data_IF_449715680810
#
_entry.id   IF_449715680810
#
_cell.length_a   1.000
_cell.length_b   1.000
_cell.length_c   1.000
_cell.angle_alpha   90.00
_cell.angle_beta   90.00
_cell.angle_gamma   90.00
#
_symmetry.space_group_name_H-M   'P 1'
#
loop_
_entity.id
_entity.type
_entity.pdbx_description
1 polymer ?
#
# COMPACT_ATOMS: atom_id res chain seq x y z
N UNK A 1 -32.74 -0.40 22.14
CA UNK A 1 -32.00 -1.87 22.20
C UNK A 1 -31.16 -1.53 20.27
N UNK A 2 -31.55 -0.75 20.10
CA UNK A 2 -30.81 0.25 18.31
C UNK A 2 -29.24 0.44 18.82
N UNK A 3 -28.89 1.00 19.51
CA UNK A 3 -27.99 1.46 20.26
C UNK A 3 -26.90 0.61 20.65
N UNK A 4 -27.29 -0.73 21.09
CA UNK A 4 -26.58 -1.82 21.90
C UNK A 4 -25.32 -2.19 20.18
N UNK A 5 -25.45 -2.76 19.42
CA UNK A 5 -24.47 -2.82 18.30
C UNK A 5 -23.82 -1.76 18.39
N UNK A 6 -24.16 -0.85 17.77
CA UNK A 6 -23.46 0.44 17.41
C UNK A 6 -21.95 1.18 18.95
N UNK A 7 -22.60 0.77 20.44
CA UNK A 7 -22.27 0.85 21.68
C UNK A 7 -20.88 -0.29 21.64
N UNK A 8 -21.64 -1.30 21.32
CA UNK A 8 -20.83 -2.52 21.32
C UNK A 8 -19.58 -2.78 19.95
N UNK A 9 -19.69 -2.03 18.81
CA UNK A 9 -19.19 -2.09 18.07
C UNK A 9 -17.53 -1.03 18.30
N UNK A 10 -18.22 -0.25 18.81
CA UNK A 10 -17.08 0.90 19.15
C UNK A 10 -16.23 0.75 20.63
N UNK A 11 -16.54 -0.15 21.18
CA UNK A 11 -15.65 -0.89 22.28
C UNK A 11 -14.83 -1.78 21.73
N UNK A 12 -15.31 -2.10 20.63
CA UNK A 12 -14.18 -3.18 20.16
C UNK A 12 -13.20 -3.18 19.30
N UNK A 13 -13.65 -1.52 18.40
CA UNK A 13 -12.62 -0.80 17.95
C UNK A 13 -11.60 -0.47 18.83
N UNK A 14 -12.14 0.47 19.76
CA UNK A 14 -11.35 1.08 20.88
C UNK A 14 -10.28 0.27 21.51
N UNK A 15 -10.95 -1.49 21.53
CA UNK A 15 -9.28 -2.10 21.88
C UNK A 15 -8.82 -2.52 21.22
N UNK A 16 -8.70 -2.21 20.05
CA UNK A 16 -7.79 -2.57 18.64
C UNK A 16 -7.32 -1.60 18.73
N UNK A 17 -5.57 -2.26 18.48
CA UNK A 17 -4.40 -1.06 17.91
C UNK A 17 -3.93 -1.68 16.57
N UNK A 18 -3.76 -0.63 15.55
CA UNK A 18 -3.94 -0.54 14.36
C UNK A 18 -2.00 -0.80 14.40
N UNK A 19 -1.48 -1.11 13.71
CA UNK A 19 -0.14 -1.08 13.04
C UNK A 19 0.21 -0.77 12.07
N UNK A 20 1.39 -1.03 11.23
CA UNK A 20 1.50 -0.66 10.00
C UNK A 20 1.46 -1.90 8.96
N UNK A 21 0.98 -1.97 7.65
CA UNK A 21 0.52 -2.52 6.93
C UNK A 21 0.71 -2.55 5.99
N UNK A 22 1.52 -3.62 5.27
CA UNK A 22 2.16 -3.77 3.62
C UNK A 22 1.22 -3.69 2.83
N UNK A 23 -0.28 -3.98 2.91
CA UNK A 23 -1.08 -4.05 1.89
C UNK A 23 -1.41 -2.69 1.68
N UNK A 24 -2.03 -1.55 2.65
CA UNK A 24 -2.41 -0.16 2.78
C UNK A 24 -0.96 0.06 1.77
N UNK A 25 0.21 0.20 2.31
CA UNK A 25 1.45 0.91 1.76
C UNK A 25 2.05 0.31 -0.14
N UNK A 26 1.74 -1.37 -0.47
CA UNK A 26 2.11 -1.65 -1.68
C UNK A 26 0.79 -1.42 -2.64
N UNK A 27 -0.34 -1.52 -1.93
CA UNK A 27 -1.77 -1.18 -2.36
C UNK A 27 -2.75 -0.63 -2.08
N UNK A 28 -2.37 0.80 -1.90
CA UNK A 28 -3.54 1.95 -1.52
C UNK A 28 -4.56 1.71 -1.85
N UNK A 29 -4.65 1.81 -3.09
CA UNK A 29 -6.39 1.88 -3.66
C UNK A 29 -6.93 0.49 -3.85
N UNK A 30 -6.44 -0.56 -3.58
CA UNK A 30 -7.13 -2.19 -3.48
C UNK A 30 -7.16 -1.81 -2.10
N UNK A 31 -6.66 -1.83 -1.28
CA UNK A 31 -6.92 -1.54 0.04
C UNK A 31 -7.79 -0.64 0.40
N UNK A 32 -7.65 0.87 0.30
CA UNK A 32 -8.57 1.56 0.72
C UNK A 32 -10.18 0.91 0.11
N UNK A 33 -10.26 0.63 -0.90
CA UNK A 33 -11.69 0.44 -1.69
C UNK A 33 -12.10 -0.74 -0.83
N UNK A 34 -11.47 -1.84 -0.39
CA UNK A 34 -11.69 -2.84 0.18
C UNK A 34 -12.05 -3.05 1.95
N UNK A 35 -11.16 -1.93 2.34
CA UNK A 35 -11.41 -2.08 3.91
C UNK A 35 -12.05 -0.29 3.95
N UNK A 36 -12.67 0.23 3.08
CA UNK A 36 -13.44 1.53 3.23
C UNK A 36 -12.95 2.54 3.85
N UNK A 37 -11.46 2.84 3.62
CA UNK A 37 -10.30 3.90 4.10
C UNK A 37 -10.10 4.31 2.16
N UNK A 38 -10.99 5.33 2.49
CA UNK A 38 -10.90 5.83 1.13
C UNK A 38 -9.63 6.70 0.31
N UNK A 39 -9.58 7.30 1.74
CA UNK A 39 -7.94 7.96 1.63
C UNK A 39 -6.88 7.41 0.71
N UNK A 40 -7.07 6.26 0.75
CA UNK A 40 -6.34 5.19 -0.56
C UNK A 40 -6.32 5.52 -1.67
N UNK A 41 -7.38 5.80 -1.84
CA UNK A 41 -7.64 6.53 -3.31
C UNK A 41 -6.53 7.70 -3.65
N UNK A 42 -6.49 8.75 -2.51
CA UNK A 42 -5.28 9.89 -3.35
C UNK A 42 -4.28 9.46 -3.76
N UNK A 43 -3.92 7.73 -3.68
CA UNK A 43 -2.89 7.51 -4.50
C UNK A 43 -2.83 7.40 -5.85
N UNK A 44 -4.04 7.48 -6.50
CA UNK A 44 -4.22 8.40 -7.88
C UNK A 44 -3.34 9.75 -8.16
N UNK A 45 -3.06 10.28 -7.13
CA UNK A 45 -2.10 11.75 -7.40
C UNK A 45 -0.86 11.06 -7.77
N UNK A 46 -0.36 10.24 -8.02
CA UNK A 46 0.47 9.72 -8.38
C UNK A 46 1.04 10.02 -10.05
N UNK A 47 -0.46 10.26 -10.74
CA UNK A 47 -0.66 10.37 -12.21
C UNK A 47 0.12 11.75 -12.01
N UNK A 48 0.15 12.82 -11.58
CA UNK A 48 0.30 14.06 -12.10
C UNK A 48 1.36 13.76 -11.97
N UNK A 49 2.00 14.58 -13.15
CA UNK A 49 3.50 14.47 -14.32
C UNK A 49 4.71 15.36 -12.54
N UNK A 50 5.75 15.02 -12.60
CA UNK A 50 6.63 15.80 -11.80
C UNK A 50 6.69 15.86 -10.18
N UNK A 51 5.68 15.85 -9.82
CA UNK A 51 5.52 15.76 -7.80
C UNK A 51 4.76 14.45 -8.25
N UNK A 52 4.21 13.70 -9.01
CA UNK A 52 3.59 12.71 -9.01
C UNK A 52 3.96 11.67 -7.88
N UNK A 53 5.74 11.31 -8.36
CA UNK A 53 6.05 10.20 -7.78
C UNK A 53 6.55 10.09 -6.43
N UNK A 54 6.76 11.44 -6.20
CA UNK A 54 7.17 12.27 -4.58
C UNK A 54 5.73 12.23 -3.52
N UNK A 55 4.71 12.51 -4.03
CA UNK A 55 3.47 12.23 -3.44
C UNK A 55 3.16 10.78 -3.24
N UNK A 56 3.51 9.82 -4.25
CA UNK A 56 3.31 8.22 -4.36
C UNK A 56 3.86 7.79 -3.24
N UNK A 57 5.20 8.16 -2.83
CA UNK A 57 6.28 7.70 -1.83
C UNK A 57 5.59 7.91 -0.71
N UNK A 58 5.79 9.08 0.00
CA UNK A 58 5.40 9.66 0.78
C UNK A 58 3.67 9.25 1.46
N UNK A 59 2.89 9.22 0.47
CA UNK A 59 1.31 8.33 0.63
C UNK A 59 1.53 7.12 1.09
N UNK A 60 2.31 6.02 0.11
CA UNK A 60 2.94 4.75 0.42
C UNK A 60 2.51 4.63 2.09
N UNK A 61 3.90 5.38 2.58
CA UNK A 61 4.64 5.38 3.86
C UNK A 61 3.19 6.11 4.51
N UNK A 62 2.80 6.96 4.40
CA UNK A 62 2.03 8.11 5.13
C UNK A 62 0.21 6.82 5.67
N UNK A 63 0.08 6.31 4.41
CA UNK A 63 -1.17 5.14 4.19
C UNK A 63 -0.67 3.60 4.75
N UNK A 64 0.85 3.11 4.32
CA UNK A 64 1.09 2.07 5.39
C UNK A 64 1.30 2.68 6.97
N UNK A 65 1.55 3.72 7.65
CA UNK A 65 1.59 3.65 8.65
C UNK A 65 -0.59 3.45 9.72
N UNK A 66 -1.16 4.50 8.52
CA UNK A 66 -2.51 5.03 8.82
C UNK A 66 -3.15 3.67 8.44
N UNK A 67 -3.22 3.09 7.61
CA UNK A 67 -4.47 2.59 6.63
C UNK A 67 -5.09 1.75 7.45
N UNK A 68 -4.52 0.87 8.53
CA UNK A 68 -5.29 0.10 9.26
C UNK A 68 -6.22 1.04 10.45
N UNK A 69 -5.98 1.86 10.77
CA UNK A 69 -6.33 2.73 11.45
C UNK A 69 -7.80 3.66 10.81
N UNK A 70 -7.84 3.75 9.82
CA UNK A 70 -8.25 4.83 8.43
C UNK A 70 -9.42 3.54 8.61
N UNK A 71 -8.92 2.26 7.85
CA UNK A 71 -9.82 1.19 8.02
C UNK A 71 -10.97 0.76 9.51
N UNK A 72 -10.04 0.96 10.49
CA UNK A 72 -10.83 0.94 11.72
C UNK A 72 -11.77 1.75 12.04
N UNK A 73 -11.46 3.23 11.92
CA UNK A 73 -12.06 4.18 12.37
C UNK A 73 -13.33 4.56 11.42
N UNK A 74 -13.46 4.23 10.14
CA UNK A 74 -15.03 3.72 9.29
C UNK A 74 -15.92 3.69 9.73
N UNK A 75 -16.92 3.85 9.76
CA UNK A 75 -18.47 3.81 10.41
C UNK A 75 -18.87 2.35 10.17
N UNK A 76 -18.40 2.54 8.61
CA UNK A 76 -19.19 1.11 7.63
C UNK A 76 -18.58 0.09 8.01
N UNK A 77 -17.65 0.06 9.15
CA UNK A 77 -16.29 -1.28 9.37
C UNK A 77 -16.69 -1.75 10.08
N UNK A 78 -17.17 -2.76 10.68
CA UNK A 78 -17.62 -3.72 10.91
C UNK A 78 -16.60 -5.02 12.04
N UNK A 79 -15.92 -5.44 13.22
CA UNK A 79 -15.78 -6.43 13.38
C UNK A 79 -16.31 -6.51 14.23
N UNK A 80 -16.11 -8.57 14.60
CA UNK A 80 -16.88 -8.75 15.96
C UNK A 80 -15.63 -8.98 16.99
N UNK A 81 -14.31 -8.80 16.92
CA UNK A 81 -13.05 -8.91 17.91
C UNK A 81 -11.88 -8.48 16.99
N UNK A 82 -10.95 -8.33 17.97
CA UNK A 82 -9.42 -8.09 17.75
C UNK A 82 -9.22 -9.08 16.45
N UNK A 83 -9.54 -10.12 16.72
CA UNK A 83 -9.20 -11.47 16.60
C UNK A 83 -9.34 -11.62 14.99
N UNK A 84 -10.79 -10.76 14.63
CA UNK A 84 -11.19 -10.57 13.44
C UNK A 84 -10.52 -9.69 12.23
N UNK A 85 -10.21 -8.40 13.40
CA UNK A 85 -9.50 -7.39 12.81
C UNK A 85 -8.37 -7.75 12.01
N UNK A 86 -7.65 -8.17 12.70
CA UNK A 86 -6.05 -9.18 12.74
C UNK A 86 -5.89 -9.61 11.73
N UNK A 87 -7.15 -10.69 11.32
CA UNK A 87 -7.46 -11.80 10.49
C UNK A 87 -7.14 -11.05 8.87
N UNK A 88 -8.58 -10.09 8.95
CA UNK A 88 -8.37 -9.51 7.96
C UNK A 88 -6.84 -8.21 7.45
N UNK A 89 -6.33 -7.91 8.80
CA UNK A 89 -5.80 -7.15 8.43
C UNK A 89 -3.72 -8.01 7.66
N UNK A 90 -4.16 -8.81 8.86
CA UNK A 90 -2.92 -9.88 8.56
C UNK A 90 -3.06 -10.26 7.20
N UNK A 91 -4.04 -10.39 6.47
CA UNK A 91 -4.17 -11.07 4.83
C UNK A 91 -3.76 -10.20 4.38
N UNK A 92 -3.84 -8.50 4.77
CA UNK A 92 -3.70 -7.65 3.75
C UNK A 92 -2.13 -7.23 3.94
N UNK A 93 -1.88 -7.45 5.11
CA UNK A 93 -0.01 -7.17 5.38
C UNK A 93 1.18 -8.15 4.37
N UNK A 94 0.56 -9.50 4.60
CA UNK A 94 1.18 -10.19 4.21
C UNK A 94 1.06 -10.38 2.46
N UNK A 95 0.32 -10.02 1.84
CA UNK A 95 -0.32 -10.40 0.63
C UNK A 95 1.03 -8.33 0.15
N UNK A 96 0.58 -7.38 0.36
CA UNK A 96 1.82 -6.15 0.65
C UNK A 96 2.59 -6.58 0.66
N UNK A 97 2.97 -7.20 1.59
CA UNK A 97 5.22 -7.57 1.85
C UNK A 97 5.28 -8.55 0.62
N UNK A 98 4.43 -9.30 0.31
CA UNK A 98 4.78 -10.35 -1.03
C UNK A 98 5.17 -9.11 -2.42
N UNK A 99 3.80 -8.76 -2.59
CA UNK A 99 3.75 -7.68 -3.86
C UNK A 99 5.16 -6.91 -3.76
N UNK A 100 5.43 -5.94 -2.63
CA UNK A 100 6.57 -5.09 -2.43
C UNK A 100 8.09 -5.68 -2.53
N UNK A 101 7.71 -7.05 -2.36
CA UNK A 101 8.68 -8.04 -2.86
C UNK A 101 9.23 -8.13 -4.03
N UNK A 102 8.08 -8.88 -5.15
CA UNK A 102 8.31 -8.84 -6.22
C UNK A 102 8.52 -7.50 -7.03
N UNK A 103 7.53 -6.27 -6.06
CA UNK A 103 8.16 -5.45 -7.22
C UNK A 103 9.63 -4.89 -7.03
N UNK A 104 9.89 -4.90 -6.25
CA UNK A 104 11.69 -4.95 -5.39
C UNK A 104 12.21 -5.68 -6.76
N UNK A 105 11.74 -7.31 -6.79
CA UNK A 105 12.65 -7.51 -7.78
C UNK A 105 13.03 -7.27 -8.96
N UNK A 106 11.55 -6.88 -9.95
CA UNK A 106 11.33 -7.00 -10.81
C UNK A 106 11.95 -5.62 -11.16
N UNK A 107 11.94 -4.56 -10.25
CA UNK A 107 12.78 -3.42 -10.69
C UNK A 107 13.94 -3.31 -10.51
N UNK A 108 14.56 -4.13 -9.75
CA UNK A 108 16.30 -4.94 -9.43
C UNK A 108 16.71 -5.06 -11.05
N UNK A 109 15.76 -6.35 -11.61
CA UNK A 109 15.91 -6.94 -12.38
C UNK A 109 16.08 -6.08 -13.98
N UNK A 110 14.80 -4.89 -14.14
CA UNK A 110 14.73 -3.94 -14.57
C UNK A 110 15.88 -3.02 -14.86
N UNK A 111 16.58 -2.27 -13.73
CA UNK A 111 17.78 -1.85 -13.55
C UNK A 111 18.78 -2.21 -14.13
N UNK A 112 18.88 -3.76 -13.54
CA UNK A 112 20.16 -4.52 -14.43
C UNK A 112 20.02 -4.80 -16.27
N UNK A 113 18.76 -5.06 -16.33
CA UNK A 113 18.38 -4.87 -17.96
C UNK A 113 19.08 -3.67 -18.66
N UNK A 114 18.41 -2.61 -17.99
CA UNK A 114 18.70 -1.05 -18.95
C UNK A 114 19.77 -0.89 -18.70
N UNK A 115 20.81 -1.22 -17.71
CA UNK A 115 22.42 -1.16 -17.64
C UNK A 115 23.27 -2.04 -18.24
N UNK A 116 22.47 -3.00 -18.69
CA UNK A 116 23.37 -4.22 -20.12
C UNK A 116 22.86 -3.54 -21.31
N UNK A 117 21.66 -2.76 -21.37
CA UNK A 117 21.02 -2.62 -22.62
C UNK A 117 22.04 -1.26 -23.15
N UNK A 118 22.08 -0.02 -21.90
CA UNK A 118 22.85 0.92 -22.46
C UNK A 118 24.17 0.21 -22.53
N UNK A 119 25.23 -0.16 -21.66
CA UNK A 119 26.15 -0.56 -21.87
C UNK A 119 26.75 -1.36 -23.33
N UNK A 120 25.84 -1.80 -24.08
CA UNK A 120 26.05 -2.93 -25.40
C UNK A 120 25.82 -1.50 -26.31
N UNK A 121 24.87 -0.54 -26.18
CA UNK A 121 24.56 0.68 -27.29
C UNK A 121 25.95 1.30 -27.09
N UNK A 122 26.12 1.95 -25.86
CA UNK A 122 27.45 2.95 -26.11
C UNK A 122 28.93 1.71 -26.49
N UNK A 123 28.70 0.95 -26.45
CA UNK A 123 29.99 0.15 -26.97
C UNK A 123 29.77 -0.03 -28.51
N UNK A 124 28.80 0.00 -28.77
CA UNK A 124 28.51 -0.32 -30.46
C UNK A 124 28.37 1.40 -31.15
N UNK A 125 28.37 2.28 -30.24
CA UNK A 125 28.21 3.44 -30.71
C UNK A 125 29.79 4.01 -30.88
N UNK A 126 30.85 3.51 -29.89
CA UNK A 126 31.92 3.91 -29.95
C UNK A 126 32.92 2.85 -30.78
N UNK A 127 32.19 2.08 -31.08
CA UNK A 127 32.98 1.43 -32.61
C UNK A 127 32.42 1.87 -33.99
N UNK A 128 31.17 2.61 -33.91
CA UNK A 128 30.80 3.17 -35.26
C UNK A 128 32.12 4.67 -35.51
N UNK A 129 32.39 5.42 -34.37
CA UNK A 129 33.19 6.46 -34.29
C UNK A 129 34.95 6.18 -34.99
N UNK A 130 35.36 4.89 -35.14
CA UNK A 130 36.40 4.13 -35.91
C UNK A 130 36.10 3.52 -37.16
#
# INVERSE_FOLDING_TARGET
YADEPFLADNRVKSGITPKWNWGAMAMPVFFGVANRSYLGLLSLLVCIPWLGWIFGIVWAIVFGINGERWALQNPDNRYRDEEEFRKVMDGWNRAGLVAFIIGAVVIVLLLLFFMILGAAIFSNMDQLQY
#
